data_IF_344788335862
#
_entry.id   IF_344788335862
#
_cell.length_a   1.000
_cell.length_b   1.000
_cell.length_c   1.000
_cell.angle_alpha   90.00
_cell.angle_beta   90.00
_cell.angle_gamma   90.00
#
_symmetry.space_group_name_H-M   'P 1'
#
loop_
_entity.id
_entity.type
_entity.pdbx_description
1 polymer ?
#
# COMPACT_ATOMS: atom_id res chain seq x y z
N UNK A 1 -3.14 -14.60 16.64
CA UNK A 1 -3.27 -15.66 15.68
C UNK A 1 -2.14 -14.97 14.45
N UNK A 2 -1.38 -15.92 14.68
CA UNK A 2 0.14 -15.73 13.70
C UNK A 2 -0.03 -16.39 12.32
N UNK A 3 -0.20 -15.41 11.11
CA UNK A 3 -0.81 -15.89 9.64
C UNK A 3 0.87 -16.67 9.24
N UNK A 4 0.30 -17.81 8.35
CA UNK A 4 1.35 -18.67 8.03
C UNK A 4 2.00 -18.21 6.47
N UNK A 5 3.32 -18.27 6.87
CA UNK A 5 4.14 -17.54 5.49
C UNK A 5 3.75 -17.89 3.95
N UNK A 6 2.69 -17.92 3.52
CA UNK A 6 2.34 -17.96 2.13
C UNK A 6 1.03 -17.94 1.77
N UNK A 7 0.24 -17.57 3.10
CA UNK A 7 -1.05 -17.69 3.10
C UNK A 7 -1.77 -16.63 2.26
N UNK A 8 -2.65 -17.12 1.30
CA UNK A 8 -3.60 -16.19 0.34
C UNK A 8 -4.56 -15.51 1.00
N UNK A 9 -4.72 -15.39 2.15
CA UNK A 9 -5.00 -13.52 2.98
C UNK A 9 -4.06 -12.49 2.71
N UNK A 10 -2.23 -13.07 2.80
CA UNK A 10 -1.45 -12.27 2.41
C UNK A 10 -1.14 -11.21 1.30
N UNK A 11 -1.67 -11.65 0.61
CA UNK A 11 -1.57 -11.25 -0.93
C UNK A 11 -2.18 -9.94 -0.89
N UNK A 12 -1.54 -8.65 -0.48
CA UNK A 12 -1.48 -7.53 -0.67
C UNK A 12 -1.35 -7.37 -2.25
N UNK A 13 -2.54 -7.48 -2.98
CA UNK A 13 -3.14 -7.69 -4.21
C UNK A 13 -2.42 -6.79 -5.63
N UNK A 14 -1.57 -7.47 -5.84
CA UNK A 14 -0.42 -6.95 -7.35
C UNK A 14 -2.05 -6.23 -7.88
N UNK A 15 -1.89 -4.96 -8.23
CA UNK A 15 -2.53 -4.10 -9.51
C UNK A 15 -2.36 -4.51 -10.53
N UNK A 16 -3.50 -4.99 -11.82
CA UNK A 16 -3.29 -5.37 -12.69
C UNK A 16 -1.94 -4.48 -13.59
N UNK A 17 -0.60 -4.97 -13.91
CA UNK A 17 0.54 -4.19 -14.38
C UNK A 17 0.12 -4.75 -16.21
N UNK A 18 -0.25 -3.55 -16.98
CA UNK A 18 -0.17 -3.49 -18.19
C UNK A 18 0.94 -3.91 -18.98
N UNK A 19 0.85 -4.89 -19.78
CA UNK A 19 1.87 -5.43 -20.50
C UNK A 19 3.31 -4.71 -21.08
N UNK A 20 3.69 -5.11 -20.87
CA UNK A 20 5.28 -4.40 -21.29
C UNK A 20 5.69 -5.68 -22.57
N UNK A 21 5.45 -5.19 -23.74
CA UNK A 21 5.84 -5.50 -24.61
C UNK A 21 7.53 -5.59 -24.53
N UNK A 22 8.45 -6.69 -24.14
CA UNK A 22 9.92 -6.09 -24.18
C UNK A 22 10.39 -6.37 -26.19
N UNK A 23 11.11 -5.27 -25.83
CA UNK A 23 12.05 -5.03 -27.05
C UNK A 23 13.55 -5.67 -26.95
N UNK A 24 13.88 -6.46 -27.45
CA UNK A 24 15.42 -6.62 -27.01
C UNK A 24 16.37 -5.88 -27.84
N UNK A 25 17.58 -5.13 -27.19
CA UNK A 25 18.40 -5.06 -28.18
C UNK A 25 19.59 -4.63 -27.49
N UNK A 26 20.62 -6.07 -27.42
CA UNK A 26 22.15 -6.29 -26.73
C UNK A 26 22.73 -4.63 -27.74
N UNK A 27 23.24 -4.25 -26.89
CA UNK A 27 25.03 -3.84 -27.57
C UNK A 27 25.85 -3.61 -26.21
N UNK A 28 27.05 -4.64 -26.54
CA UNK A 28 28.45 -4.97 -26.07
C UNK A 28 29.44 -3.58 -25.69
N UNK A 29 29.81 -3.19 -25.23
CA UNK A 29 31.43 -3.05 -25.31
C UNK A 29 31.87 -1.77 -23.95
N UNK A 30 32.89 -1.95 -23.18
CA UNK A 30 34.43 -1.54 -23.19
C UNK A 30 34.09 -0.52 -22.06
N UNK A 31 34.60 -0.51 -20.50
CA UNK A 31 35.80 0.19 -20.08
C UNK A 31 36.53 1.26 -19.57
N UNK A 32 36.33 1.61 -18.58
CA UNK A 32 37.62 2.06 -17.66
C UNK A 32 38.07 3.44 -18.15
N UNK A 33 38.17 4.18 -16.74
CA UNK A 33 39.12 4.96 -16.68
C UNK A 33 39.02 5.82 -15.09
N UNK A 34 40.34 5.49 -14.28
CA UNK A 34 40.00 5.92 -12.89
C UNK A 34 41.06 7.07 -12.24
N UNK A 35 40.26 8.14 -12.31
CA UNK A 35 41.63 9.75 -11.05
C UNK A 35 42.33 10.43 -11.88
N UNK A 36 42.93 11.06 -10.74
CA UNK A 36 42.68 11.40 -9.65
C UNK A 36 42.67 12.94 -9.37
N UNK A 37 42.54 13.91 -7.69
CA UNK A 37 42.63 14.47 -6.88
C UNK A 37 43.29 16.07 -6.99
N UNK A 38 42.56 17.31 -6.54
CA UNK A 38 43.43 17.54 -6.13
C UNK A 38 42.27 18.96 -5.38
N UNK A 39 41.88 19.59 -4.42
CA UNK A 39 41.60 21.02 -3.97
C UNK A 39 42.67 21.74 -3.60
N UNK A 40 42.69 22.97 -3.98
CA UNK A 40 43.58 24.09 -3.56
C UNK A 40 43.05 25.75 -3.03
N UNK A 41 43.11 26.01 -2.41
CA UNK A 41 42.52 27.35 -1.84
C UNK A 41 42.77 28.57 -2.81
N UNK A 42 41.75 29.25 -2.92
CA UNK A 42 42.07 30.81 -3.29
C UNK A 42 41.65 31.85 -1.98
N UNK A 43 42.31 32.21 -1.22
CA UNK A 43 42.22 33.87 -0.63
C UNK A 43 43.30 35.02 -0.90
N UNK A 44 41.96 35.75 -1.33
CA UNK A 44 42.50 37.37 -1.71
C UNK A 44 42.79 38.51 -1.04
N UNK A 45 43.80 38.94 -1.83
CA UNK A 45 44.27 40.13 -1.61
C UNK A 45 44.69 41.18 -2.70
N UNK A 46 43.52 41.95 -2.98
CA UNK A 46 43.98 43.22 -3.60
C UNK A 46 45.18 44.25 -3.78
N UNK A 47 45.26 45.55 -4.43
CA UNK A 47 44.55 46.45 -4.96
C UNK A 47 45.18 46.08 -6.83
N UNK A 48 43.95 47.64 -7.45
CA UNK A 48 44.62 48.60 -7.97
C UNK A 48 43.81 48.98 -8.98
N UNK A 49 43.58 50.44 -9.07
CA UNK A 49 42.66 51.54 -9.94
C UNK A 49 43.11 51.02 -11.43
N UNK A 50 42.24 51.04 -12.44
CA UNK A 50 42.33 52.02 -13.43
C UNK A 50 40.78 51.78 -14.14
N UNK A 51 40.47 52.79 -14.90
CA UNK A 51 39.87 52.56 -16.39
C UNK A 51 38.24 52.55 -16.26
N UNK A 52 37.43 53.35 -17.00
CA UNK A 52 36.15 53.57 -17.01
C UNK A 52 36.18 52.32 -19.08
N UNK A 53 35.50 51.95 -18.71
CA UNK A 53 34.67 51.31 -20.24
C UNK A 53 33.68 50.99 -19.72
N UNK A 54 32.81 51.75 -21.44
CA UNK A 54 31.72 51.40 -21.24
C UNK A 54 30.78 50.09 -21.18
N UNK A 55 30.56 48.99 -20.33
CA UNK A 55 29.69 48.24 -20.45
C UNK A 55 28.58 48.19 -21.60
N UNK A 56 29.06 48.09 -22.59
CA UNK A 56 27.94 47.21 -23.81
C UNK A 56 27.55 46.12 -23.14
N UNK A 57 26.01 45.60 -22.41
CA UNK A 57 25.03 44.91 -22.13
C UNK A 57 25.39 43.55 -23.05
N UNK A 58 26.34 42.70 -21.42
CA UNK A 58 26.98 41.69 -21.72
C UNK A 58 25.35 40.84 -22.26
N UNK A 59 25.43 39.72 -23.24
CA UNK A 59 24.44 39.12 -23.71
C UNK A 59 24.52 37.29 -23.80
N UNK A 60 25.17 37.05 -22.53
CA UNK A 60 25.66 36.01 -22.34
C UNK A 60 25.00 35.76 -21.18
N UNK A 61 24.32 36.38 -20.14
CA UNK A 61 23.55 36.54 -18.98
C UNK A 61 21.64 35.78 -19.63
N UNK A 62 21.49 35.81 -21.08
CA UNK A 62 20.48 35.58 -20.91
C UNK A 62 19.79 34.19 -21.59
N UNK A 63 21.27 33.19 -21.59
CA UNK A 63 21.00 31.59 -22.11
C UNK A 63 20.86 30.81 -20.74
N UNK A 64 21.40 31.51 -20.28
CA UNK A 64 21.55 30.46 -18.37
C UNK A 64 19.98 30.06 -18.32
N UNK A 65 19.19 31.84 -18.40
CA UNK A 65 17.66 31.40 -17.82
C UNK A 65 16.77 30.36 -18.81
N UNK A 66 17.43 30.75 -19.82
CA UNK A 66 16.42 29.97 -20.62
C UNK A 66 16.56 28.35 -20.52
N UNK A 67 18.00 27.78 -20.35
CA UNK A 67 18.12 26.34 -19.81
C UNK A 67 17.38 25.91 -18.58
N UNK A 68 17.40 27.16 -17.43
CA UNK A 68 16.67 26.81 -16.15
C UNK A 68 15.03 26.96 -16.43
N UNK A 69 14.76 27.75 -16.98
CA UNK A 69 13.21 27.59 -16.94
C UNK A 69 12.92 26.38 -18.17
N UNK A 70 13.61 25.46 -18.85
CA UNK A 70 13.56 24.63 -19.79
C UNK A 70 13.20 23.19 -18.86
N UNK A 71 14.40 23.29 -17.64
CA UNK A 71 14.58 22.41 -16.74
C UNK A 71 13.32 22.45 -15.99
N UNK A 72 13.09 23.65 -15.61
CA UNK A 72 11.40 23.84 -14.41
C UNK A 72 10.72 23.33 -15.17
N UNK A 73 10.50 23.40 -16.38
CA UNK A 73 8.96 23.18 -17.19
C UNK A 73 9.23 21.43 -17.44
N UNK A 74 10.17 21.09 -17.56
CA UNK A 74 10.19 19.22 -17.78
C UNK A 74 9.86 18.83 -16.32
N UNK A 75 10.93 19.38 -15.18
CA UNK A 75 10.34 18.84 -13.70
C UNK A 75 8.79 18.74 -13.55
N UNK A 76 8.50 19.99 -13.57
CA UNK A 76 6.74 20.58 -13.76
C UNK A 76 5.86 19.06 -14.55
N UNK A 77 6.13 19.08 -16.06
CA UNK A 77 5.63 18.07 -17.10
C UNK A 77 5.70 16.53 -16.42
N UNK A 78 7.29 15.99 -15.35
CA UNK A 78 7.25 15.09 -14.93
C UNK A 78 6.45 14.96 -13.58
N UNK A 79 5.96 15.73 -12.63
CA UNK A 79 5.41 15.68 -11.78
C UNK A 79 4.28 15.75 -11.96
N UNK A 80 3.65 16.39 -12.86
CA UNK A 80 2.14 16.06 -13.59
C UNK A 80 1.98 14.77 -13.88
N UNK A 81 2.31 14.04 -14.60
CA UNK A 81 2.63 13.06 -15.23
C UNK A 81 2.84 11.72 -14.27
N UNK A 82 3.65 11.68 -13.25
CA UNK A 82 3.57 11.16 -11.82
C UNK A 82 2.53 10.55 -11.15
N UNK A 83 1.69 11.99 -10.96
CA UNK A 83 0.62 12.11 -10.03
C UNK A 83 -1.05 12.42 -10.63
N UNK A 84 -0.72 12.22 -12.27
CA UNK A 84 -1.85 11.74 -12.77
C UNK A 84 -3.13 11.67 -12.62
N UNK A 85 -4.18 12.10 -12.17
CA UNK A 85 -5.67 11.66 -10.99
C UNK A 85 -5.97 10.18 -12.66
N UNK A 86 -6.70 9.69 -12.41
CA UNK A 86 -7.22 8.55 -13.61
C UNK A 86 -8.24 8.80 -14.04
N UNK A 87 -9.48 10.07 -13.81
CA UNK A 87 -10.56 10.45 -14.65
C UNK A 87 -9.94 11.81 -14.82
N UNK A 88 -8.69 12.61 -14.83
CA UNK A 88 -8.47 13.92 -15.18
C UNK A 88 -8.73 14.16 -17.20
N UNK A 89 -9.38 15.01 -17.08
CA UNK A 89 -9.42 15.73 -18.82
C UNK A 89 -8.42 15.20 -19.78
N UNK A 90 -6.86 15.18 -19.28
CA UNK A 90 -5.49 15.54 -20.08
C UNK A 90 -5.31 14.26 -20.24
N UNK A 91 -5.15 13.14 -21.29
CA UNK A 91 -3.99 12.66 -20.88
C UNK A 91 -2.78 12.47 -20.59
N UNK A 92 -1.92 11.06 -20.52
CA UNK A 92 -0.53 11.35 -20.37
C UNK A 92 0.12 11.92 -21.35
N UNK A 93 0.01 11.63 -22.63
CA UNK A 93 -0.04 11.53 -23.79
C UNK A 93 0.46 13.27 -23.67
N UNK A 94 -0.83 13.70 -23.93
CA UNK A 94 -0.84 15.01 -24.25
C UNK A 94 -0.19 15.63 -23.12
N UNK A 95 0.11 15.70 -22.20
CA UNK A 95 0.85 16.86 -20.80
C UNK A 95 2.26 16.18 -21.22
N UNK A 96 2.87 15.06 -22.07
CA UNK A 96 4.01 15.48 -22.16
C UNK A 96 4.55 15.83 -23.59
N UNK A 97 3.15 16.24 -24.48
CA UNK A 97 3.61 17.51 -25.56
C UNK A 97 3.69 18.65 -25.21
N UNK A 98 2.43 18.98 -24.16
CA UNK A 98 2.06 20.44 -23.20
C UNK A 98 3.69 21.12 -23.88
N UNK A 99 3.25 22.36 -24.49
CA UNK A 99 4.49 23.53 -24.59
C UNK A 99 4.36 24.61 -23.29
N UNK A 100 5.14 25.18 -22.83
CA UNK A 100 5.34 25.98 -22.03
C UNK A 100 4.21 27.11 -21.43
N UNK A 101 4.13 27.44 -22.73
CA UNK A 101 2.34 28.48 -22.36
C UNK A 101 1.12 27.42 -21.75
N UNK A 102 0.87 26.39 -22.52
CA UNK A 102 0.06 25.51 -21.68
C UNK A 102 0.07 24.92 -20.79
N UNK A 103 1.52 24.30 -20.33
CA UNK A 103 1.57 24.13 -19.09
C UNK A 103 1.46 25.59 -17.55
N UNK A 104 1.69 26.78 -18.02
CA UNK A 104 1.22 28.04 -17.48
C UNK A 104 0.02 28.06 -17.11
N UNK A 105 -0.71 27.66 -18.47
CA UNK A 105 -2.27 27.95 -18.59
C UNK A 105 -3.08 26.54 -18.02
N UNK A 106 -2.25 25.25 -17.29
CA UNK A 106 -2.66 23.98 -16.49
C UNK A 106 -3.24 24.71 -15.51
N UNK A 107 -4.73 23.74 -15.72
CA UNK A 107 -5.77 24.00 -14.52
C UNK A 107 -5.11 23.20 -13.25
N UNK A 108 -4.62 23.75 -12.99
CA UNK A 108 -3.43 22.99 -11.49
C UNK A 108 -4.44 22.98 -9.88
N UNK A 109 -5.27 23.89 -9.88
CA UNK A 109 -5.73 23.54 -8.75
C UNK A 109 -7.13 22.84 -9.17
N UNK A 110 -7.71 22.18 -10.30
CA UNK A 110 -8.61 21.66 -10.18
C UNK A 110 -8.02 19.95 -10.46
N UNK A 111 -7.23 20.02 -11.34
CA UNK A 111 -5.48 18.74 -10.90
C UNK A 111 -5.44 18.09 -9.91
N UNK A 112 -5.35 19.50 -9.24
CA UNK A 112 -4.99 18.86 -7.32
C UNK A 112 -6.33 18.18 -6.69
N UNK A 113 -7.40 18.62 -7.20
CA UNK A 113 -8.71 18.58 -6.56
C UNK A 113 -9.72 17.76 -6.53
N UNK A 114 -9.04 16.86 -8.13
CA UNK A 114 -9.35 15.33 -8.53
C UNK A 114 -8.57 14.19 -7.92
N UNK A 115 -7.33 14.71 -7.78
CA UNK A 115 -5.98 14.14 -7.08
C UNK A 115 -6.81 13.53 -5.82
N UNK A 116 -7.12 14.38 -5.14
CA UNK A 116 -7.42 14.73 -3.31
C UNK A 116 -8.59 13.73 -3.45
N UNK A 117 -9.83 13.59 -4.34
CA UNK A 117 -10.71 13.08 -4.12
C UNK A 117 -10.78 11.42 -4.38
N UNK A 118 -9.45 11.35 -5.73
CA UNK A 118 -9.11 10.16 -5.83
C UNK A 118 -8.52 9.46 -4.71
N UNK A 119 -7.77 10.42 -3.89
CA UNK A 119 -7.33 9.28 -2.44
C UNK A 119 -8.25 9.19 -1.75
N UNK A 120 -8.98 10.39 -1.40
CA UNK A 120 -9.88 10.11 -0.53
C UNK A 120 -11.21 8.48 -1.24
N UNK A 121 -11.52 8.85 -2.09
CA UNK A 121 -12.10 7.59 -2.24
C UNK A 121 -11.37 6.42 -2.40
N UNK A 122 -9.90 5.95 -2.81
CA UNK A 122 -9.67 5.01 -2.13
C UNK A 122 -8.74 4.30 -0.62
N UNK A 123 -8.41 5.61 0.24
CA UNK A 123 -9.30 5.38 1.47
C UNK A 123 -10.32 4.95 2.02
N UNK A 124 -11.46 5.69 1.39
CA UNK A 124 -12.65 5.07 1.96
C UNK A 124 -12.91 3.65 1.45
N UNK A 125 -12.67 3.43 0.34
CA UNK A 125 -13.01 2.00 -0.35
C UNK A 125 -12.37 0.72 0.55
N UNK A 126 -11.20 1.04 0.98
CA UNK A 126 -10.01 -0.13 1.88
C UNK A 126 -11.02 0.13 2.97
N UNK A 127 -11.36 1.19 3.59
CA UNK A 127 -11.89 1.23 5.17
C UNK A 127 -13.16 0.97 5.29
N UNK A 128 -14.42 0.90 4.10
CA UNK A 128 -15.62 -0.04 3.94
C UNK A 128 -15.38 -1.13 4.00
N UNK A 129 -14.05 -1.90 2.93
CA UNK A 129 -14.07 -3.31 2.45
C UNK A 129 -13.48 -3.81 4.15
N UNK A 130 -12.58 -3.37 5.01
CA UNK A 130 -12.25 -3.55 6.00
C UNK A 130 -13.39 -3.68 7.43
N UNK A 131 -14.16 -2.75 7.08
CA UNK A 131 -15.27 -2.39 8.12
C UNK A 131 -16.68 -3.66 7.72
N UNK A 132 -16.66 -4.04 5.91
CA UNK A 132 -17.94 -5.12 6.13
C UNK A 132 -16.96 -6.42 6.30
N UNK A 133 -15.87 -6.53 6.12
CA UNK A 133 -15.65 -8.06 6.72
C UNK A 133 -15.50 -8.22 7.91
N UNK A 134 -14.96 -6.82 9.05
CA UNK A 134 -15.02 -7.00 10.42
C UNK A 134 -16.49 -7.58 10.82
N UNK A 135 -17.66 -6.67 10.39
CA UNK A 135 -18.99 -7.33 10.45
C UNK A 135 -19.42 -8.74 9.99
N UNK A 136 -18.88 -8.99 8.89
CA UNK A 136 -19.52 -10.42 8.31
C UNK A 136 -18.55 -11.33 9.55
N UNK A 137 -17.19 -11.47 9.91
CA UNK A 137 -16.97 -12.12 10.72
C UNK A 137 -17.71 -12.24 11.97
N UNK A 138 -17.61 -10.84 12.77
CA UNK A 138 -18.31 -10.43 13.72
C UNK A 138 -19.68 -11.57 14.11
N UNK A 139 -20.32 -11.69 12.67
CA UNK A 139 -22.06 -11.87 12.53
C UNK A 139 -21.68 -13.39 12.40
N UNK A 140 -20.84 -14.12 11.83
CA UNK A 140 -20.51 -15.22 11.38
C UNK A 140 -19.82 -16.24 13.30
N UNK A 141 -19.29 -15.32 13.99
CA UNK A 141 -19.33 -15.76 15.48
C UNK A 141 -19.99 -15.83 16.17
N UNK A 142 -20.89 -14.83 16.31
CA UNK A 142 -22.31 -15.00 17.08
C UNK A 142 -23.21 -15.77 16.65
N UNK A 143 -23.52 -16.29 15.34
CA UNK A 143 -23.93 -17.46 14.85
C UNK A 143 -23.21 -18.71 15.30
N UNK A 144 -22.08 -18.67 15.72
CA UNK A 144 -21.49 -19.29 15.91
C UNK A 144 -21.21 -19.77 17.18
N UNK A 145 -21.24 -18.74 18.39
CA UNK A 145 -21.49 -18.99 19.86
C UNK A 145 -23.16 -18.95 20.35
N UNK A 146 -23.95 -18.71 19.20
CA UNK A 146 -25.15 -19.22 19.54
C UNK A 146 -25.51 -20.65 19.23
N UNK A 147 -25.31 -21.13 18.57
CA UNK A 147 -25.38 -22.84 18.12
C UNK A 147 -24.66 -23.62 19.53
N UNK A 148 -23.31 -23.36 19.81
CA UNK A 148 -22.56 -23.40 20.98
C UNK A 148 -23.15 -23.49 22.16
N UNK A 149 -23.75 -22.58 22.26
CA UNK A 149 -24.92 -22.50 23.61
C UNK A 149 -25.64 -23.63 23.55
N UNK A 150 -26.63 -23.56 22.47
CA UNK A 150 -27.67 -24.40 22.07
C UNK A 150 -27.68 -26.29 22.45
N UNK A 151 -26.29 -26.27 21.52
CA UNK A 151 -25.58 -27.61 22.16
C UNK A 151 -25.48 -28.26 23.19
N UNK A 152 -24.83 -26.95 23.75
CA UNK A 152 -24.23 -27.49 25.27
C UNK A 152 -25.17 -27.43 26.52
N UNK A 153 -26.26 -26.63 25.91
CA UNK A 153 -28.01 -26.83 26.76
C UNK A 153 -28.52 -28.31 26.36
N UNK A 154 -28.46 -28.67 25.26
CA UNK A 154 -28.57 -29.81 24.90
C UNK A 154 -27.90 -31.14 25.61
N UNK A 155 -27.02 -31.31 25.35
CA UNK A 155 -25.69 -31.84 26.53
C UNK A 155 -25.74 -32.09 27.59
N UNK A 156 -25.92 -31.01 28.53
CA UNK A 156 -26.38 -30.87 29.86
C UNK A 156 -27.69 -31.40 29.98
N UNK A 157 -28.81 -31.07 29.40
CA UNK A 157 -29.45 -31.96 29.43
C UNK A 157 -29.73 -33.32 29.72
N UNK A 158 -29.16 -34.09 28.45
CA UNK A 158 -29.25 -35.32 28.26
C UNK A 158 -28.10 -35.94 29.37
N UNK A 159 -27.29 -35.17 29.80
CA UNK A 159 -26.07 -35.85 31.01
C UNK A 159 -27.35 -35.84 32.21
N UNK A 160 -28.08 -34.81 32.39
CA UNK A 160 -29.05 -34.78 33.90
C UNK A 160 -30.00 -35.62 33.56
N UNK A 161 -30.27 -36.16 32.40
CA UNK A 161 -31.61 -37.28 32.17
C UNK A 161 -30.97 -38.54 32.12
N UNK A 162 -29.68 -38.66 31.52
CA UNK A 162 -29.08 -39.80 32.26
C UNK A 162 -28.42 -40.22 33.83
N UNK A 163 -27.87 -39.26 34.03
CA UNK A 163 -27.55 -39.23 35.48
C UNK A 163 -28.99 -40.10 36.36
N UNK A 164 -30.07 -39.17 35.76
CA UNK A 164 -31.64 -38.79 36.52
C UNK A 164 -31.70 -40.73 36.73
N UNK A 165 -31.94 -41.90 35.18
CA UNK A 165 -32.03 -42.87 35.27
C UNK A 165 -31.39 -43.50 35.22
N UNK A 166 -30.28 -43.41 35.73
CA UNK A 166 -28.82 -44.17 35.92
C UNK A 166 -28.69 -44.50 37.82
N UNK A 167 -28.98 -42.85 38.31
CA UNK A 167 -29.30 -43.28 39.88
C UNK A 167 -30.61 -44.34 40.18
N UNK A 168 -31.13 -44.57 39.42
CA UNK A 168 -32.07 -45.60 39.94
C UNK A 168 -31.80 -47.06 40.37
N UNK A 169 -30.18 -46.94 39.84
CA UNK A 169 -29.73 -48.44 39.40
C UNK A 169 -28.45 -48.29 39.76
N UNK A 170 -27.42 -47.35 39.66
CA UNK A 170 -25.98 -47.19 39.80
C UNK A 170 -25.82 -45.81 40.54
N UNK A 171 -25.03 -45.64 41.70
CA UNK A 171 -24.38 -44.56 42.53
C UNK A 171 -23.91 -43.88 41.65
N UNK A 172 -24.37 -42.38 40.57
CA UNK A 172 -23.93 -41.80 40.27
C UNK A 172 -24.38 -40.47 40.38
N UNK A 173 -23.22 -39.70 40.96
CA UNK A 173 -24.02 -37.98 40.97
C UNK A 173 -23.51 -37.38 40.68
N UNK A 174 -22.11 -37.39 39.29
CA UNK A 174 -21.49 -36.14 39.10
C UNK A 174 -21.64 -36.76 38.06
N UNK A 175 -21.34 -35.38 36.75
CA UNK A 175 -20.72 -35.52 35.44
C UNK A 175 -19.44 -36.45 35.28
N UNK A 176 -18.50 -36.32 35.81
CA UNK A 176 -17.25 -36.66 35.94
C UNK A 176 -17.60 -37.71 36.38
N UNK A 177 -17.97 -38.18 37.27
CA UNK A 177 -18.21 -40.14 37.19
C UNK A 177 -18.97 -40.39 36.03
N UNK A 178 -20.26 -39.93 35.50
CA UNK A 178 -20.74 -40.36 34.62
C UNK A 178 -19.79 -40.42 33.29
N UNK A 179 -19.36 -39.53 33.21
CA UNK A 179 -17.97 -39.85 32.47
C UNK A 179 -16.92 -40.59 32.10
N UNK A 180 -16.07 -40.81 33.47
CA UNK A 180 -15.63 -42.14 33.75
C UNK A 180 -15.91 -43.16 33.50
N UNK A 181 -17.18 -43.62 34.15
CA UNK A 181 -18.12 -44.60 33.31
C UNK A 181 -18.74 -44.80 32.41
N UNK A 182 -18.68 -44.33 31.28
CA UNK A 182 -18.67 -43.65 30.14
C UNK A 182 -17.36 -44.44 29.43
N UNK A 183 -16.29 -44.07 30.02
CA UNK A 183 -14.91 -44.42 29.64
C UNK A 183 -14.86 -45.45 30.05
N UNK A 184 -14.69 -46.18 31.03
CA UNK A 184 -14.82 -47.58 31.89
C UNK A 184 -15.69 -48.83 30.79
N UNK A 185 -16.79 -48.65 30.40
CA UNK A 185 -17.69 -49.16 29.78
C UNK A 185 -17.07 -48.95 27.75
N UNK A 186 -16.48 -48.15 27.59
CA UNK A 186 -15.89 -48.24 25.61
C UNK A 186 -14.73 -48.81 25.98
N UNK A 187 -13.78 -48.47 27.30
CA UNK A 187 -12.29 -49.08 27.07
C UNK A 187 -12.61 -50.48 27.54
N UNK A 188 -13.40 -51.02 28.34
CA UNK A 188 -13.49 -53.00 28.55
C UNK A 188 -14.29 -53.39 27.36
N UNK A 189 -15.16 -52.80 26.62
CA UNK A 189 -15.72 -53.49 25.66
C UNK A 189 -15.59 -54.12 24.26
N UNK A 190 -14.82 -54.92 24.34
CA UNK A 190 -14.93 -56.13 23.11
C UNK A 190 -15.86 -56.74 22.84
#
# INVERSE_FOLDING_TARGET
RWVEKGSEDVRLMKPPSPEHQSLDTQQEGGEEEVGPVAQQAIAVTEPSTSECLRIEPDTTALSTNHETIDLLVQILRNCLRYFLPPSFPISKKQLSAMNSDELISFPLKEYFKQYEVGLQNLCNSYQSRADSRAKASEESLRTSERKLRETEEKLQKLRTNIVALLQKDIDINTDDELDAYIEDLITKGD
#
